data_IF_164470310662
#
_entry.id   IF_164470310662
#
_cell.length_a   1.000
_cell.length_b   1.000
_cell.length_c   1.000
_cell.angle_alpha   90.00
_cell.angle_beta   90.00
_cell.angle_gamma   90.00
#
_symmetry.space_group_name_H-M   'P 1'
#
loop_
_entity.id
_entity.type
_entity.pdbx_description
1 polymer ?
#
# COMPACT_ATOMS: atom_id res chain seq x y z
N UNK A 1 -5.88 2.15 29.95
CA UNK A 1 -4.91 2.56 29.89
C UNK A 1 -3.77 3.65 29.17
N UNK A 2 -3.64 4.09 30.34
CA UNK A 2 -2.14 4.87 29.93
C UNK A 2 -0.61 4.47 29.06
N UNK A 3 -0.92 5.11 28.32
CA UNK A 3 0.92 4.87 27.11
C UNK A 3 1.56 5.51 28.39
N UNK A 4 2.35 4.58 29.04
CA UNK A 4 3.43 5.27 29.73
C UNK A 4 4.78 6.14 29.16
N UNK A 5 4.63 6.91 29.55
CA UNK A 5 5.85 8.61 28.72
C UNK A 5 6.47 7.79 30.28
N UNK A 6 7.72 6.92 29.39
CA UNK A 6 9.13 6.69 29.70
C UNK A 6 9.83 7.50 28.59
N UNK A 7 10.57 8.85 29.55
CA UNK A 7 11.51 9.44 29.18
C UNK A 7 12.15 9.57 27.91
N UNK A 8 12.27 9.86 26.85
CA UNK A 8 13.93 9.74 26.24
C UNK A 8 13.57 11.52 25.80
N UNK A 9 14.64 12.35 26.07
CA UNK A 9 14.37 13.49 25.30
C UNK A 9 15.05 13.77 23.94
N UNK A 10 13.79 14.04 22.67
CA UNK A 10 13.79 14.05 21.66
C UNK A 10 12.53 14.20 21.23
N UNK A 11 11.95 14.88 21.61
CA UNK A 11 10.35 15.99 21.37
C UNK A 11 10.37 16.79 20.45
N UNK A 12 10.54 15.90 19.06
CA UNK A 12 9.80 16.75 17.86
C UNK A 12 9.69 15.71 17.14
N UNK A 13 9.58 14.41 17.38
CA UNK A 13 9.53 13.49 16.17
C UNK A 13 7.48 13.94 15.47
N UNK A 14 6.46 13.41 16.68
CA UNK A 14 5.37 12.95 16.50
C UNK A 14 4.25 14.06 15.28
N UNK A 15 4.62 15.52 16.35
CA UNK A 15 3.67 16.42 15.52
C UNK A 15 4.27 17.10 13.78
N UNK A 16 5.31 15.87 13.46
CA UNK A 16 5.31 16.84 11.57
C UNK A 16 5.59 15.04 11.08
N UNK A 17 5.24 14.09 12.11
CA UNK A 17 4.98 12.75 11.65
C UNK A 17 3.64 12.73 10.82
N UNK A 18 2.30 13.23 12.34
CA UNK A 18 1.03 13.47 12.04
C UNK A 18 0.80 14.22 10.50
N UNK A 19 1.28 15.44 10.60
CA UNK A 19 1.10 16.62 9.62
C UNK A 19 1.57 16.04 8.40
N UNK A 20 2.89 15.60 8.33
CA UNK A 20 3.12 14.38 6.81
C UNK A 20 2.14 13.66 6.10
N UNK A 21 1.44 12.64 7.20
CA UNK A 21 0.88 11.43 6.93
C UNK A 21 -0.50 11.95 6.74
N UNK A 22 -0.51 13.44 7.05
CA UNK A 22 -2.49 13.88 6.83
C UNK A 22 -1.90 14.42 5.04
N UNK A 23 -0.97 15.07 5.08
CA UNK A 23 -0.62 15.92 3.45
C UNK A 23 -0.23 14.90 3.05
N UNK A 24 0.53 13.13 2.56
CA UNK A 24 0.09 12.76 1.68
C UNK A 24 -1.14 11.99 1.61
N UNK A 25 -1.75 11.69 2.60
CA UNK A 25 -3.30 10.96 2.27
C UNK A 25 -4.03 11.96 2.05
N UNK A 26 -4.21 13.59 1.64
CA UNK A 26 -4.79 14.33 0.78
C UNK A 26 -4.44 14.82 -0.21
N UNK A 27 -3.32 14.23 -0.30
CA UNK A 27 -2.77 14.56 -2.33
C UNK A 27 -3.05 12.95 -2.63
N UNK A 28 -3.29 11.61 -1.73
CA UNK A 28 -3.46 10.76 -2.58
C UNK A 28 -5.06 10.83 -2.86
N UNK A 29 -5.77 11.60 -1.92
CA UNK A 29 -7.49 12.32 -2.57
C UNK A 29 -7.52 13.30 -2.95
N UNK A 30 -7.39 13.99 -3.69
CA UNK A 30 -6.68 14.73 -4.59
C UNK A 30 -6.54 14.73 -5.40
N UNK A 31 -5.65 13.63 -5.72
CA UNK A 31 -5.36 12.76 -6.85
C UNK A 31 -6.71 11.71 -7.49
N UNK A 32 -7.37 11.32 -6.60
CA UNK A 32 -8.47 10.54 -6.85
C UNK A 32 -9.25 11.52 -7.33
N UNK A 33 -9.92 12.61 -7.05
CA UNK A 33 -10.83 13.51 -7.42
C UNK A 33 -10.47 14.00 -8.87
N UNK A 34 -9.15 14.43 -8.87
CA UNK A 34 -9.22 14.47 -10.41
C UNK A 34 -8.89 13.55 -11.35
N UNK A 35 -8.59 11.90 -10.72
CA UNK A 35 -9.02 10.95 -12.04
C UNK A 35 -10.36 10.73 -12.28
N UNK A 36 -11.25 11.25 -11.40
CA UNK A 36 -12.76 11.31 -11.63
C UNK A 36 -13.05 12.49 -12.27
N UNK A 37 -12.20 13.68 -12.49
CA UNK A 37 -13.01 14.84 -12.73
C UNK A 37 -13.89 15.48 -12.05
N UNK A 38 -13.72 14.88 -10.68
CA UNK A 38 -14.61 15.76 -9.57
C UNK A 38 -13.73 17.18 -8.94
N UNK A 39 -14.67 17.99 -8.46
CA UNK A 39 -14.39 19.04 -8.35
C UNK A 39 -15.09 19.25 -6.69
N UNK A 40 -14.36 19.82 -5.58
CA UNK A 40 -14.59 19.64 -4.44
C UNK A 40 -15.97 20.20 -4.14
N UNK A 41 -16.52 21.08 -4.65
CA UNK A 41 -17.78 21.11 -4.66
C UNK A 41 -18.91 20.19 -4.81
N UNK A 42 -18.43 19.20 -5.43
CA UNK A 42 -19.33 18.10 -5.82
C UNK A 42 -19.13 17.29 -4.72
N UNK A 43 -17.57 16.96 -4.59
CA UNK A 43 -17.71 16.33 -3.52
C UNK A 43 -18.09 16.63 -2.15
N UNK A 44 -18.30 18.04 -1.93
CA UNK A 44 -18.85 18.94 -0.56
C UNK A 44 -20.62 18.18 -0.96
N UNK A 45 -20.97 18.84 -1.77
CA UNK A 45 -22.67 18.34 -1.82
C UNK A 45 -23.00 16.83 -1.98
N UNK A 46 -21.92 15.47 -2.38
CA UNK A 46 -22.17 14.28 -1.91
C UNK A 46 -21.44 13.67 -0.67
N UNK A 47 -20.83 14.65 -0.05
CA UNK A 47 -20.99 14.36 1.77
C UNK A 47 -22.30 14.98 2.06
N UNK A 48 -22.90 16.15 1.98
CA UNK A 48 -23.62 17.04 2.78
C UNK A 48 -23.19 17.64 3.89
N UNK A 49 -21.97 18.34 3.02
CA UNK A 49 -21.14 19.11 4.09
C UNK A 49 -20.43 20.17 3.15
N UNK A 50 -20.33 21.59 4.32
CA UNK A 50 -19.96 22.94 3.33
C UNK A 50 -18.86 22.99 2.40
N UNK A 51 -18.42 23.33 1.40
CA UNK A 51 -17.41 23.60 0.60
C UNK A 51 -16.14 24.30 1.43
N UNK A 52 -16.27 24.67 2.88
CA UNK A 52 -14.95 25.07 3.58
C UNK A 52 -14.70 23.75 4.49
N UNK A 53 -15.68 22.73 4.93
CA UNK A 53 -14.94 21.58 5.43
C UNK A 53 -14.53 20.72 4.25
N UNK A 54 -14.77 20.81 3.58
CA UNK A 54 -13.70 19.79 2.22
C UNK A 54 -12.80 20.58 1.81
N UNK A 55 -12.26 22.17 2.14
CA UNK A 55 -11.17 22.59 1.60
C UNK A 55 -10.11 22.32 3.00
N UNK A 56 -10.89 22.30 4.48
CA UNK A 56 -10.51 21.82 5.81
C UNK A 56 -9.52 20.68 5.60
N UNK A 57 -10.36 19.37 4.92
CA UNK A 57 -10.32 17.85 4.86
C UNK A 57 -8.75 17.87 3.76
N UNK A 58 -9.24 18.70 2.75
CA UNK A 58 -7.94 18.94 1.77
C UNK A 58 -6.67 19.33 2.36
N UNK A 59 -6.48 20.46 3.12
CA UNK A 59 -5.15 21.18 3.57
C UNK A 59 -4.52 20.29 4.00
N UNK A 60 -4.93 19.44 5.36
CA UNK A 60 -3.86 18.40 5.48
C UNK A 60 -3.14 19.20 6.47
N UNK A 61 -3.45 20.41 7.16
CA UNK A 61 -2.67 21.14 8.21
C UNK A 61 -4.39 21.17 9.59
N UNK A 62 -5.35 20.47 9.49
CA UNK A 62 -6.40 20.39 10.21
C UNK A 62 -5.87 19.40 10.89
N UNK A 63 -6.38 19.05 12.19
CA UNK A 63 -6.62 16.95 12.64
C UNK A 63 -7.49 16.18 11.92
N UNK A 64 -6.99 16.19 10.09
CA UNK A 64 -7.94 14.75 9.70
C UNK A 64 -7.69 13.62 10.98
N UNK A 65 -9.26 13.05 10.75
CA UNK A 65 -9.45 12.20 10.99
C UNK A 65 -10.01 10.99 10.70
N UNK A 66 -9.44 9.82 11.17
CA UNK A 66 -9.62 8.53 10.21
C UNK A 66 -11.37 8.05 10.11
N UNK A 67 -12.38 9.03 10.53
CA UNK A 67 -14.03 9.09 10.37
C UNK A 67 -13.96 9.72 9.20
N UNK A 68 -13.31 11.13 9.06
CA UNK A 68 -13.65 12.09 7.65
C UNK A 68 -12.88 11.33 6.86
N UNK A 69 -11.66 10.65 6.56
CA UNK A 69 -11.57 9.67 5.21
C UNK A 69 -12.51 8.63 5.42
N UNK A 70 -12.93 7.94 6.37
CA UNK A 70 -14.10 6.95 5.62
C UNK A 70 -15.09 7.41 5.25
N UNK A 71 -15.83 8.64 6.05
CA UNK A 71 -17.03 9.32 5.47
C UNK A 71 -16.61 9.58 3.54
N UNK A 72 -15.21 9.93 3.19
CA UNK A 72 -15.05 10.38 1.92
C UNK A 72 -14.67 9.39 0.98
N UNK A 73 -14.15 8.00 1.48
CA UNK A 73 -13.82 6.78 0.81
C UNK A 73 -15.62 6.24 0.90
N UNK A 74 -16.50 6.18 1.72
CA UNK A 74 -17.85 5.44 1.30
C UNK A 74 -18.90 6.44 0.47
N UNK A 75 -18.51 7.68 0.10
CA UNK A 75 -19.27 8.80 -0.69
C UNK A 75 -18.44 8.35 -1.84
N UNK A 76 -17.25 7.75 -2.22
CA UNK A 76 -16.84 7.93 -3.65
C UNK A 76 -16.82 6.75 -3.74
N UNK A 77 -17.31 5.23 -2.98
CA UNK A 77 -17.21 3.84 -3.22
C UNK A 77 -15.92 3.20 -3.28
N UNK A 78 -15.31 4.30 -2.43
CA UNK A 78 -13.70 3.85 -2.66
C UNK A 78 -12.99 2.73 -1.58
N UNK A 79 -12.02 2.70 -1.03
CA UNK A 79 -11.53 1.48 -0.10
C UNK A 79 -9.96 1.98 0.24
N UNK A 80 -10.23 2.78 1.77
CA UNK A 80 -9.29 2.80 2.02
C UNK A 80 -8.34 1.27 2.63
N UNK A 81 -6.62 1.64 2.57
CA UNK A 81 -6.02 0.42 3.04
C UNK A 81 -4.69 0.93 3.71
N UNK A 82 -4.71 0.69 5.42
CA UNK A 82 -3.30 1.25 6.00
C UNK A 82 -2.53 0.38 6.29
N UNK A 83 -1.17 0.45 5.92
CA UNK A 83 0.08 -0.62 6.33
C UNK A 83 0.97 0.05 6.85
N UNK A 84 1.37 -0.62 7.84
CA UNK A 84 2.65 -0.51 8.34
C UNK A 84 3.81 -0.82 8.12
N UNK A 85 5.23 -0.10 8.32
CA UNK A 85 6.30 -0.46 7.64
C UNK A 85 7.18 -0.22 8.74
N UNK A 86 8.28 -0.86 9.03
CA UNK A 86 9.28 -0.69 10.29
C UNK A 86 9.98 0.52 9.49
N UNK A 87 10.58 1.35 10.00
CA UNK A 87 11.78 2.31 9.23
C UNK A 87 12.74 1.59 9.36
N UNK A 88 13.64 0.47 9.79
CA UNK A 88 14.32 0.13 9.16
C UNK A 88 14.24 -0.91 8.46
N UNK A 89 14.40 -0.67 7.10
CA UNK A 89 14.54 -1.64 6.22
C UNK A 89 15.35 -2.77 6.12
N UNK A 90 14.88 -3.66 6.71
CA UNK A 90 15.61 -5.26 6.25
C UNK A 90 14.62 -5.64 5.08
N UNK A 91 15.05 -5.66 3.61
CA UNK A 91 13.96 -6.76 2.85
C UNK A 91 13.89 -7.85 3.25
N UNK A 92 12.68 -8.02 3.88
CA UNK A 92 12.14 -9.42 3.52
C UNK A 92 12.02 -10.30 2.49
N UNK A 93 13.35 -10.86 2.06
CA UNK A 93 13.24 -11.80 1.28
C UNK A 93 12.03 -12.62 1.51
N UNK A 94 11.31 -13.23 1.04
CA UNK A 94 10.30 -14.19 1.28
C UNK A 94 10.99 -15.16 -0.39
N UNK A 95 11.33 -16.13 -0.07
CA UNK A 95 11.48 -17.19 -1.18
C UNK A 95 10.02 -18.17 -1.00
N UNK A 96 9.53 -17.48 -1.87
CA UNK A 96 8.20 -18.39 -2.37
C UNK A 96 7.71 -17.98 -3.69
N UNK A 97 8.69 -18.12 -4.95
CA UNK A 97 8.11 -18.67 -5.98
C UNK A 97 8.65 -19.41 -6.76
N UNK A 98 9.07 -20.04 -6.93
CA UNK A 98 9.77 -21.45 -7.33
C UNK A 98 8.64 -22.81 -7.05
N UNK A 99 7.59 -22.41 -7.30
CA UNK A 99 6.68 -24.32 -7.21
C UNK A 99 5.68 -23.67 -8.24
N UNK A 100 5.48 -23.97 -9.51
CA UNK A 100 4.37 -24.70 -10.57
C UNK A 100 4.99 -24.03 -11.52
N UNK A 101 5.65 -25.40 -13.01
CA UNK A 101 5.06 -25.68 -14.13
C UNK A 101 5.94 -26.96 -14.38
N UNK A 102 4.91 -28.24 -14.47
CA UNK A 102 4.44 -28.77 -15.11
C UNK A 102 5.39 -28.97 -16.72
N UNK A 103 6.00 -30.16 -16.68
CA UNK A 103 5.73 -31.71 -16.66
C UNK A 103 5.96 -32.80 -17.98
N UNK A 104 6.67 -33.49 -17.91
CA UNK A 104 6.72 -34.53 -19.08
C UNK A 104 6.74 -34.32 -20.50
N UNK A 105 7.49 -35.21 -21.10
CA UNK A 105 7.74 -35.96 -21.97
C UNK A 105 8.58 -37.17 -21.95
N UNK A 106 8.24 -37.97 -21.99
CA UNK A 106 9.11 -39.01 -22.47
C UNK A 106 8.87 -39.48 -23.57
N UNK A 107 10.20 -39.91 -24.28
CA UNK A 107 10.15 -41.11 -25.19
C UNK A 107 11.52 -41.70 -25.18
N UNK A 108 11.96 -43.21 -24.74
CA UNK A 108 12.58 -44.08 -25.23
C UNK A 108 12.48 -44.54 -26.10
N UNK A 109 13.59 -44.74 -27.14
CA UNK A 109 13.44 -46.35 -27.30
C UNK A 109 14.70 -47.39 -27.14
N UNK A 110 14.61 -48.22 -26.46
CA UNK A 110 15.65 -49.70 -27.37
C UNK A 110 17.26 -49.39 -27.66
N UNK A 111 17.78 -49.83 -26.70
CA UNK A 111 19.68 -50.65 -27.49
C UNK A 111 19.07 -51.79 -28.35
N UNK A 112 20.46 -52.21 -29.26
CA UNK A 112 21.42 -52.90 -28.67
C UNK A 112 22.60 -53.42 -29.44
N UNK A 113 23.39 -54.01 -28.39
CA UNK A 113 24.29 -55.11 -28.41
C UNK A 113 25.64 -54.66 -29.15
N UNK A 114 26.72 -53.93 -28.48
CA UNK A 114 28.04 -55.00 -29.05
C UNK A 114 28.41 -55.25 -30.13
N UNK A 115 29.72 -54.23 -30.68
CA UNK A 115 31.08 -55.17 -30.91
C UNK A 115 32.49 -54.42 -30.40
N UNK A 116 33.27 -55.53 -30.57
CA UNK A 116 34.42 -55.73 -30.01
C UNK A 116 35.48 -54.52 -30.46
N UNK A 117 36.61 -53.99 -30.40
CA UNK A 117 38.14 -54.15 -30.68
C UNK A 117 38.87 -53.40 -29.52
N UNK A 118 40.27 -54.34 -29.45
CA UNK A 118 41.64 -54.45 -28.91
C UNK A 118 42.36 -53.60 -29.99
N UNK A 119 43.53 -52.78 -29.54
CA UNK A 119 44.62 -52.92 -30.06
C UNK A 119 44.56 -51.34 -31.15
N UNK A 120 45.72 -50.51 -31.28
CA UNK A 120 47.03 -50.40 -30.98
C UNK A 120 47.86 -49.38 -30.45
#
# INVERSE_FOLDING_TARGET
MAWRRSGHEGGHGAAPAGARLARQTTASLAGLLAERDMTRKELAEQLGVSPGRVSQILSGDENLTLRSLAAVAESLDATIEITFRDASGAPTHHPADDTAASGRLETAPAAPLATRSRHR
#
